data_IF_490046600945
#
_entry.id   IF_490046600945
#
_cell.length_a   1.000
_cell.length_b   1.000
_cell.length_c   1.000
_cell.angle_alpha   90.00
_cell.angle_beta   90.00
_cell.angle_gamma   90.00
#
_symmetry.space_group_name_H-M   'P 1'
#
loop_
_entity.id
_entity.type
_entity.pdbx_description
1 polymer ?
#
# COMPACT_ATOMS: atom_id res chain seq x y z
N UNK A 1 18.77 -11.63 23.13
CA UNK A 1 18.58 -11.21 22.10
C UNK A 1 19.32 -10.01 21.09
N UNK A 2 19.86 -9.55 21.64
CA UNK A 2 21.33 -8.50 21.15
C UNK A 2 21.85 -8.60 19.87
N UNK A 3 22.30 -10.14 19.74
CA UNK A 3 22.91 -10.63 18.30
C UNK A 3 21.78 -10.64 17.14
N UNK A 4 20.60 -11.22 17.99
CA UNK A 4 19.36 -11.08 16.26
C UNK A 4 19.22 -9.81 15.84
N UNK A 5 18.65 -8.37 16.81
CA UNK A 5 19.07 -6.92 16.75
C UNK A 5 19.37 -6.61 15.86
N UNK A 6 21.14 -6.74 16.17
CA UNK A 6 21.72 -6.33 15.01
C UNK A 6 22.11 -7.08 14.03
N UNK A 7 21.65 -8.52 13.79
CA UNK A 7 21.82 -9.16 12.29
C UNK A 7 20.66 -8.57 11.53
N UNK A 8 19.25 -8.23 11.86
CA UNK A 8 18.01 -7.57 11.36
C UNK A 8 18.50 -6.40 11.11
N UNK A 9 18.99 -5.67 12.00
CA UNK A 9 19.18 -4.36 11.16
C UNK A 9 20.36 -4.03 10.61
N UNK A 10 21.28 -4.78 10.15
CA UNK A 10 22.71 -4.69 9.52
C UNK A 10 22.02 -5.32 8.18
N UNK A 11 20.85 -6.55 7.70
CA UNK A 11 21.13 -6.95 6.45
C UNK A 11 19.44 -6.13 5.99
N UNK A 12 19.56 -5.42 4.88
CA UNK A 12 18.33 -4.73 4.47
C UNK A 12 17.41 -5.92 3.70
N UNK A 13 17.74 -7.06 3.43
CA UNK A 13 17.29 -8.05 2.99
C UNK A 13 16.20 -9.00 3.89
N UNK A 14 16.17 -8.76 5.09
CA UNK A 14 15.44 -8.98 6.46
C UNK A 14 14.79 -7.87 6.11
N UNK A 15 14.24 -6.86 6.50
CA UNK A 15 13.27 -5.78 6.83
C UNK A 15 12.50 -5.09 5.31
N UNK A 16 13.84 -5.17 4.49
CA UNK A 16 13.44 -4.45 3.15
C UNK A 16 13.75 -3.14 3.49
N UNK A 17 14.39 -2.59 4.51
CA UNK A 17 14.68 -1.24 4.75
C UNK A 17 16.19 -0.64 5.11
N UNK A 18 16.60 0.36 4.51
CA UNK A 18 18.12 1.06 4.95
C UNK A 18 18.12 0.96 6.25
N UNK A 19 19.16 0.93 6.85
CA UNK A 19 19.12 1.20 8.54
C UNK A 19 19.07 2.59 9.20
N UNK A 20 19.32 3.76 8.21
CA UNK A 20 19.05 5.12 8.43
C UNK A 20 17.47 5.52 8.52
N UNK A 21 16.29 4.51 7.49
CA UNK A 21 15.15 4.62 7.62
C UNK A 21 14.62 3.72 8.32
N UNK A 22 15.18 2.45 9.13
CA UNK A 22 14.96 1.85 10.17
C UNK A 22 14.77 2.88 11.74
N UNK A 23 15.73 3.53 11.58
CA UNK A 23 16.33 4.36 12.82
C UNK A 23 15.52 5.71 12.78
N UNK A 24 15.11 6.55 11.51
CA UNK A 24 13.80 6.86 11.78
C UNK A 24 12.75 6.50 11.94
N UNK A 25 12.19 5.40 11.66
CA UNK A 25 11.18 4.44 12.11
C UNK A 25 11.15 4.46 13.83
N UNK A 26 12.29 4.33 13.96
CA UNK A 26 12.29 4.42 15.50
C UNK A 26 12.05 5.60 16.37
N UNK A 27 12.76 6.19 16.23
CA UNK A 27 12.71 7.97 16.53
C UNK A 27 11.23 8.53 16.53
N UNK A 28 10.35 7.86 15.29
CA UNK A 28 9.13 8.98 14.96
C UNK A 28 8.06 8.14 15.90
N UNK A 29 8.43 6.40 15.64
CA UNK A 29 7.63 5.93 16.26
C UNK A 29 7.32 5.33 17.53
N UNK A 30 8.61 5.27 18.00
CA UNK A 30 8.63 5.14 19.44
C UNK A 30 8.03 5.92 20.59
N UNK A 31 7.95 7.08 20.46
CA UNK A 31 7.15 7.93 21.18
C UNK A 31 5.40 7.88 21.18
N UNK A 32 5.19 7.64 19.81
CA UNK A 32 3.98 7.45 19.90
C UNK A 32 3.59 6.06 20.19
N UNK A 33 4.33 5.38 20.17
CA UNK A 33 3.94 3.77 20.65
C UNK A 33 3.74 4.18 22.35
N UNK A 34 4.91 4.48 22.96
CA UNK A 34 4.67 4.70 24.48
C UNK A 34 3.60 5.63 24.84
N UNK A 35 3.05 6.79 23.95
CA UNK A 35 2.08 7.49 24.63
C UNK A 35 0.64 6.73 24.05
N UNK A 36 0.32 5.89 22.88
CA UNK A 36 -0.71 4.84 23.14
C UNK A 36 -0.66 3.97 23.89
N UNK A 37 0.48 3.13 24.10
CA UNK A 37 0.49 2.32 25.36
C UNK A 37 0.18 2.96 26.48
N UNK A 38 0.25 4.33 27.21
CA UNK A 38 0.69 4.62 28.64
C UNK A 38 -1.21 5.35 28.28
N UNK A 39 -1.75 5.41 27.57
CA UNK A 39 -3.24 6.06 27.15
C UNK A 39 -4.12 4.55 27.34
N UNK A 40 -3.71 3.76 26.90
CA UNK A 40 -4.71 2.33 27.14
C UNK A 40 -4.58 1.64 28.45
N UNK A 41 -3.58 1.69 28.94
CA UNK A 41 -3.12 1.54 30.28
C UNK A 41 -4.31 2.49 31.20
N UNK A 42 -4.46 3.74 31.10
CA UNK A 42 -5.08 4.49 31.74
C UNK A 42 -6.78 4.48 31.69
N UNK A 43 -7.04 4.42 30.27
CA UNK A 43 -8.51 4.26 29.60
C UNK A 43 -9.45 2.69 29.79
N UNK A 44 -8.56 1.84 30.99
CA UNK A 44 -9.33 1.10 31.16
C UNK A 44 -9.83 0.32 32.75
N UNK A 45 -11.38 0.22 32.71
CA UNK A 45 -11.71 -0.22 33.88
C UNK A 45 -10.72 -1.30 34.82
N UNK A 46 -10.30 -0.87 35.47
CA UNK A 46 -9.26 -2.11 36.22
C UNK A 46 -9.43 -2.45 37.39
N UNK A 47 -9.59 -4.27 37.31
CA UNK A 47 -10.00 -4.71 38.62
C UNK A 47 -8.37 -4.90 39.24
N UNK A 48 -7.14 -4.75 38.86
CA UNK A 48 -5.93 -4.42 39.41
C UNK A 48 -5.19 -3.54 39.11
N UNK A 49 -4.38 -2.64 39.67
CA UNK A 49 -3.55 -1.92 39.50
C UNK A 49 -2.59 -1.53 38.10
N UNK A 50 -2.50 -0.19 37.67
CA UNK A 50 -1.60 -0.19 36.33
C UNK A 50 -0.50 -1.19 37.07
N UNK A 51 0.06 -1.65 36.03
CA UNK A 51 1.40 -2.59 35.82
C UNK A 51 1.33 -3.64 36.48
N UNK A 52 0.23 -4.32 37.14
CA UNK A 52 0.11 -5.62 38.00
C UNK A 52 -0.08 -6.52 36.87
N UNK A 53 -0.47 -6.58 35.06
CA UNK A 53 -0.12 -7.34 34.67
C UNK A 53 1.14 -7.96 33.92
N UNK A 54 1.75 -9.25 32.95
CA UNK A 54 3.00 -9.39 32.36
C UNK A 54 3.83 -8.10 31.90
N UNK A 55 4.70 -8.12 32.36
CA UNK A 55 5.51 -6.51 32.12
C UNK A 55 5.77 -7.06 30.05
N UNK A 56 6.13 -6.93 29.57
CA UNK A 56 6.58 -6.26 27.87
C UNK A 56 7.60 -6.61 27.76
N UNK A 57 7.82 -7.98 27.06
CA UNK A 57 9.08 -8.80 26.98
C UNK A 57 9.38 -8.49 25.93
N UNK A 58 9.35 -7.67 24.71
CA UNK A 58 9.87 -7.01 23.95
C UNK A 58 9.78 -5.39 24.14
N UNK A 59 10.71 -4.45 23.82
CA UNK A 59 10.79 -3.15 23.51
C UNK A 59 10.45 -2.58 22.49
N UNK A 60 10.11 -1.09 21.97
CA UNK A 60 9.88 -1.28 20.92
C UNK A 60 10.21 -1.29 19.68
N UNK A 61 11.42 -1.01 20.06
CA UNK A 61 12.59 -2.02 18.35
C UNK A 61 12.12 -2.95 18.27
N UNK A 62 12.51 -4.13 19.10
CA UNK A 62 11.84 -5.16 18.64
C UNK A 62 10.57 -5.62 18.41
N UNK A 63 9.68 -4.70 18.99
CA UNK A 63 8.51 -5.18 18.12
C UNK A 63 8.45 -4.50 17.05
N UNK A 64 8.94 -3.56 16.32
CA UNK A 64 8.88 -2.60 15.30
C UNK A 64 9.45 -3.90 14.37
N UNK A 65 10.83 -4.18 14.68
CA UNK A 65 11.41 -5.23 14.10
C UNK A 65 10.52 -6.65 13.76
N UNK A 66 10.02 -7.30 14.42
CA UNK A 66 8.96 -8.48 14.23
C UNK A 66 8.08 -8.13 13.30
N UNK A 67 7.75 -6.98 13.27
CA UNK A 67 6.64 -6.23 12.59
C UNK A 67 7.09 -6.26 11.32
N UNK A 68 7.86 -5.72 10.96
CA UNK A 68 8.93 -5.41 9.43
C UNK A 68 9.28 -6.71 9.21
N UNK A 69 9.79 -7.51 9.63
CA UNK A 69 9.89 -8.98 9.10
C UNK A 69 8.42 -10.06 8.85
N UNK A 70 7.41 -9.95 9.66
CA UNK A 70 6.53 -10.67 9.18
C UNK A 70 5.73 -9.72 7.64
N UNK A 71 5.89 -8.36 7.47
CA UNK A 71 5.03 -7.74 6.54
C UNK A 71 5.71 -7.97 5.20
N UNK A 72 7.01 -8.17 5.90
CA UNK A 72 8.71 -8.16 4.03
C UNK A 72 8.11 -9.95 4.08
N UNK A 73 8.54 -10.50 4.80
CA UNK A 73 8.96 -12.01 4.59
C UNK A 73 7.22 -13.01 4.17
N UNK A 74 6.29 -12.20 5.03
CA UNK A 74 5.16 -12.93 5.32
C UNK A 74 5.16 -13.98 6.66
N UNK A 75 5.92 -13.93 7.29
CA UNK A 75 6.51 -14.93 8.22
C UNK A 75 5.47 -15.30 9.53
N UNK A 76 5.17 -16.23 9.75
CA UNK A 76 4.13 -16.77 10.66
C UNK A 76 4.42 -16.14 12.05
N UNK A 77 3.80 -15.66 12.99
CA UNK A 77 3.68 -15.28 14.54
C UNK A 77 4.34 -16.44 15.28
N UNK A 78 4.48 -17.32 15.14
CA UNK A 78 4.96 -18.43 15.59
C UNK A 78 6.61 -18.70 15.19
N UNK A 79 7.52 -18.71 13.95
CA UNK A 79 8.48 -18.72 13.65
C UNK A 79 9.04 -17.29 14.51
N UNK A 80 8.09 -16.27 14.19
CA UNK A 80 8.87 -14.92 14.60
C UNK A 80 8.74 -15.05 16.61
N UNK A 81 7.64 -15.57 16.80
CA UNK A 81 8.20 -15.97 18.39
C UNK A 81 9.04 -17.12 18.77
N UNK A 82 9.51 -18.06 17.91
CA UNK A 82 10.91 -18.83 18.38
C UNK A 82 12.45 -17.99 17.93
N UNK A 83 12.00 -16.66 16.74
CA UNK A 83 12.99 -15.97 16.93
C UNK A 83 13.91 -15.14 17.82
N UNK A 84 12.51 -14.84 18.14
CA UNK A 84 12.33 -13.50 19.50
C UNK A 84 12.63 -14.21 20.74
N UNK A 85 12.36 -15.94 21.33
CA UNK A 85 12.52 -16.11 22.44
C UNK A 85 11.18 -15.59 23.25
N UNK A 86 10.12 -15.70 22.45
CA UNK A 86 8.88 -15.27 23.19
C UNK A 86 7.49 -16.18 23.03
N UNK A 87 6.23 -15.55 23.69
CA UNK A 87 5.38 -16.36 23.44
C UNK A 87 4.74 -15.61 22.07
N UNK A 88 3.88 -16.88 21.13
CA UNK A 88 3.16 -16.44 20.16
C UNK A 88 2.37 -15.15 19.87
N UNK A 89 1.46 -15.29 21.26
CA UNK A 89 0.70 -14.07 21.67
C UNK A 89 1.55 -12.16 21.89
N UNK A 90 2.66 -12.43 21.84
CA UNK A 90 3.38 -11.13 22.33
C UNK A 90 3.51 -10.99 20.69
N UNK A 91 3.95 -11.31 20.11
CA UNK A 91 4.07 -11.74 18.75
C UNK A 91 3.06 -10.85 18.09
N UNK A 92 1.68 -11.74 18.39
CA UNK A 92 0.63 -11.61 17.87
C UNK A 92 0.35 -9.49 18.25
N UNK A 93 0.50 -9.20 19.26
CA UNK A 93 0.01 -7.88 20.51
C UNK A 93 1.24 -7.06 19.53
N UNK A 94 2.55 -7.52 19.47
CA UNK A 94 3.38 -6.59 19.00
C UNK A 94 2.81 -6.16 17.55
N UNK A 95 2.80 -6.73 16.61
CA UNK A 95 2.09 -6.60 15.43
C UNK A 95 0.96 -5.85 15.28
N UNK A 96 0.26 -6.09 16.46
CA UNK A 96 -0.92 -5.56 16.22
C UNK A 96 -1.07 -4.08 16.38
N UNK A 97 -0.08 -3.50 17.72
CA UNK A 97 0.20 -2.50 18.57
C UNK A 97 1.09 -1.23 17.20
N UNK A 98 1.71 -1.97 16.36
CA UNK A 98 2.79 -1.59 15.32
C UNK A 98 2.07 -1.33 13.79
N UNK A 99 1.29 -2.29 13.36
CA UNK A 99 0.72 -1.64 12.38
C UNK A 99 0.00 -0.83 12.02
N UNK A 100 -0.89 -0.75 13.15
CA UNK A 100 -1.43 0.62 12.86
C UNK A 100 -0.68 2.22 12.74
N UNK A 101 0.41 2.15 13.47
CA UNK A 101 1.56 2.92 13.72
C UNK A 101 1.70 3.12 12.39
N UNK A 102 2.21 2.44 11.60
CA UNK A 102 3.00 2.06 10.61
C UNK A 102 1.70 2.71 8.98
N UNK A 103 0.54 2.43 9.26
CA UNK A 103 -0.43 2.51 8.29
C UNK A 103 -0.75 4.00 8.24
N UNK A 104 -0.99 4.84 9.52
CA UNK A 104 -1.43 5.93 9.17
C UNK A 104 -0.29 7.26 9.36
N UNK A 105 0.95 6.67 8.92
CA UNK A 105 1.97 7.59 8.59
C UNK A 105 1.55 8.30 7.14
N UNK A 106 0.75 7.22 6.38
CA UNK A 106 0.57 7.78 4.65
C UNK A 106 1.91 7.25 4.26
N UNK A 107 1.94 7.73 3.16
CA UNK A 107 3.26 7.56 1.84
C UNK A 107 4.35 8.86 1.87
N UNK A 108 5.63 8.93 1.99
CA UNK A 108 6.52 9.54 1.89
C UNK A 108 6.54 10.41 0.38
N UNK A 109 6.76 11.18 0.67
CA UNK A 109 6.93 11.69 -0.78
C UNK A 109 8.50 12.80 -1.03
N UNK A 110 8.68 13.28 0.35
CA UNK A 110 9.86 14.33 0.74
C UNK A 110 9.81 14.11 1.63
N UNK A 111 11.20 14.28 2.26
CA UNK A 111 10.96 14.81 4.21
C UNK A 111 10.59 15.45 4.33
N UNK A 112 9.80 15.27 5.62
CA UNK A 112 8.74 15.99 6.50
C UNK A 112 7.13 15.86 5.44
N UNK A 113 7.26 15.19 4.31
CA UNK A 113 5.65 15.46 3.68
C UNK A 113 5.52 14.25 3.42
N UNK A 114 4.10 13.62 3.44
CA UNK A 114 3.61 12.59 3.68
C UNK A 114 1.90 13.01 2.78
N UNK A 115 1.65 11.76 2.15
CA UNK A 115 0.25 11.82 1.27
C UNK A 115 -0.63 10.42 2.64
N UNK A 116 -1.76 10.82 2.67
CA UNK A 116 -2.67 9.48 3.48
C UNK A 116 -3.60 9.62 2.93
N UNK A 117 -4.10 10.79 2.57
CA UNK A 117 -5.54 10.18 1.55
C UNK A 117 -5.58 10.56 0.05
N UNK A 118 -6.18 10.18 -0.56
CA UNK A 118 -6.47 10.77 -2.22
C UNK A 118 -6.58 12.30 -2.04
N UNK A 119 -7.19 12.75 -1.28
CA UNK A 119 -7.56 14.24 -1.59
C UNK A 119 -5.92 15.16 -1.57
N UNK A 120 -5.20 14.42 -0.67
CA UNK A 120 -3.85 14.94 -0.63
C UNK A 120 -3.07 14.57 -1.59
N UNK A 121 -3.18 13.81 -2.11
CA UNK A 121 -2.38 13.38 -3.70
C UNK A 121 -3.12 14.35 -4.82
N UNK A 122 -4.27 14.57 -4.80
CA UNK A 122 -4.31 15.05 -5.67
C UNK A 122 -4.67 16.59 -5.69
N UNK A 123 -4.45 17.35 -4.24
CA UNK A 123 -3.67 18.42 -3.94
C UNK A 123 -2.43 18.85 -3.82
N UNK A 124 -1.37 17.58 -3.66
CA UNK A 124 -0.01 17.62 -4.43
C UNK A 124 -0.10 17.48 -5.41
N UNK A 125 -0.02 17.03 -6.40
CA UNK A 125 -0.28 16.90 -8.15
C UNK A 125 -0.75 18.35 -8.32
N UNK A 126 -1.56 18.59 -8.24
CA UNK A 126 -1.58 19.79 -8.65
C UNK A 126 -1.43 21.27 -8.23
N UNK A 127 -0.72 20.96 -7.37
CA UNK A 127 0.66 22.01 -7.07
C UNK A 127 1.89 21.85 -7.43
N UNK A 128 2.11 20.76 -7.85
CA UNK A 128 3.66 20.21 -8.31
C UNK A 128 3.55 20.57 -9.98
N UNK A 129 2.15 20.40 -10.53
CA UNK A 129 1.88 20.13 -12.14
C UNK A 129 2.04 18.50 -12.65
N UNK A 130 2.56 17.85 -12.02
CA UNK A 130 2.90 16.63 -11.94
C UNK A 130 1.79 15.87 -12.77
N UNK A 131 2.41 14.87 -13.20
CA UNK A 131 1.33 13.12 -13.71
C UNK A 131 1.35 12.32 -12.71
N UNK A 132 0.27 11.44 -12.62
CA UNK A 132 -0.03 10.59 -11.81
C UNK A 132 -0.49 9.43 -12.54
N UNK A 133 0.32 8.29 -12.28
CA UNK A 133 -0.09 7.21 -12.70
C UNK A 133 -1.38 6.07 -11.93
N UNK A 134 -2.55 5.95 -12.55
CA UNK A 134 -3.45 4.99 -11.58
C UNK A 134 -3.36 3.52 -12.05
N UNK A 135 -3.55 2.56 -11.00
CA UNK A 135 -3.74 0.92 -11.50
C UNK A 135 -4.45 0.64 -10.14
N UNK A 136 -4.76 -1.01 -10.25
CA UNK A 136 -5.19 -1.53 -9.09
C UNK A 136 -4.15 -2.79 -9.41
N UNK A 137 -4.08 -3.35 -7.85
CA UNK A 137 -3.17 -4.88 -7.67
C UNK A 137 -4.38 -5.55 -6.78
N UNK A 138 -3.73 -6.75 -7.44
CA UNK A 138 -4.46 -7.97 -6.51
C UNK A 138 -3.58 -8.41 -5.71
N UNK A 139 -4.57 -8.68 -4.15
CA UNK A 139 -3.62 -9.39 -2.95
C UNK A 139 -4.27 -10.59 -3.01
N UNK A 140 -3.54 -11.57 -3.05
CA UNK A 140 -4.38 -13.22 -2.56
C UNK A 140 -4.85 -13.13 -1.08
N UNK A 141 -6.51 -13.39 -0.81
CA UNK A 141 -6.68 -13.44 0.81
C UNK A 141 -7.61 -14.85 0.46
N UNK A 142 -7.05 -15.44 1.69
CA UNK A 142 -8.09 -16.93 2.44
C UNK A 142 -9.38 -17.01 1.86
N UNK A 143 -9.55 -18.47 0.76
CA UNK A 143 -11.01 -18.20 0.75
C UNK A 143 -12.31 -18.55 1.74
N UNK A 144 -12.96 -18.07 1.92
CA UNK A 144 -14.06 -18.46 2.93
C UNK A 144 -13.96 -20.01 2.44
N UNK A 145 -14.92 -20.69 3.73
CA UNK A 145 -15.15 -22.16 3.84
C UNK A 145 -16.50 -22.47 2.81
N UNK A 146 -16.60 -23.39 2.30
CA UNK A 146 -18.09 -23.73 1.80
C UNK A 146 -19.05 -23.88 2.36
N UNK A 147 -20.53 -23.22 1.27
CA UNK A 147 -21.23 -22.77 2.22
C UNK A 147 -21.34 -21.30 3.00
N UNK A 148 -20.12 -20.46 2.97
CA UNK A 148 -20.34 -19.09 3.29
C UNK A 148 -20.99 -17.97 2.32
N UNK A 149 -21.97 -17.37 2.93
CA UNK A 149 -22.69 -16.29 2.03
C UNK A 149 -21.86 -15.56 1.54
N UNK A 150 -21.40 -15.00 0.21
CA UNK A 150 -20.51 -13.92 -0.37
C UNK A 150 -19.23 -14.85 -0.55
N UNK A 151 -19.29 -16.32 -0.60
CA UNK A 151 -17.91 -16.87 -1.33
C UNK A 151 -17.76 -16.03 -2.61
N UNK A 152 -18.43 -15.84 -3.72
CA UNK A 152 -17.67 -15.66 -4.73
C UNK A 152 -17.22 -14.02 -5.07
N UNK A 153 -17.81 -13.41 -4.49
CA UNK A 153 -17.70 -12.14 -3.98
C UNK A 153 -16.07 -11.27 -4.00
N UNK A 154 -15.28 -12.29 -3.62
CA UNK A 154 -13.82 -12.35 -3.71
C UNK A 154 -13.25 -12.70 -5.07
N UNK A 155 -13.99 -13.55 -6.00
CA UNK A 155 -13.04 -14.46 -7.01
C UNK A 155 -12.92 -13.42 -8.13
N UNK A 156 -11.65 -12.74 -8.31
CA UNK A 156 -11.45 -11.86 -9.36
C UNK A 156 -11.49 -13.24 -10.74
N UNK A 157 -12.73 -11.97 -11.92
CA UNK A 157 -12.47 -12.29 -12.95
C UNK A 157 -11.60 -12.13 -13.47
N UNK A 158 -10.74 -11.80 -13.71
CA UNK A 158 -9.11 -11.74 -14.44
C UNK A 158 -8.40 -12.92 -13.89
N UNK A 159 -7.87 -13.32 -12.58
CA UNK A 159 -6.99 -13.94 -12.11
C UNK A 159 -7.96 -15.16 -11.60
N UNK A 160 -9.14 -15.26 -11.68
CA UNK A 160 -9.77 -16.67 -11.22
C UNK A 160 -9.69 -16.99 -9.91
N UNK A 161 -9.02 -16.09 -8.67
CA UNK A 161 -7.87 -16.12 -7.64
C UNK A 161 -9.40 -15.32 -6.57
N UNK A 162 -9.39 -16.06 -5.37
CA UNK A 162 -10.04 -15.43 -4.16
C UNK A 162 -8.19 -14.25 -3.66
N UNK A 163 -9.46 -12.97 -4.12
CA UNK A 163 -8.38 -11.66 -4.16
C UNK A 163 -9.35 -10.51 -3.20
N UNK A 164 -8.15 -9.78 -2.69
CA UNK A 164 -8.84 -8.86 -2.36
C UNK A 164 -8.11 -7.34 -3.37
N UNK A 165 -8.43 -6.58 -3.77
CA UNK A 165 -8.21 -5.52 -4.72
C UNK A 165 -7.55 -4.16 -4.24
N UNK A 166 -6.70 -3.35 -4.52
CA UNK A 166 -6.18 -1.91 -4.17
C UNK A 166 -5.60 -1.49 -5.25
N UNK A 167 -5.98 0.22 -5.05
CA UNK A 167 -5.81 1.15 -6.10
C UNK A 167 -4.42 1.80 -5.61
N UNK A 168 -3.96 1.55 -6.38
CA UNK A 168 -2.94 2.43 -6.37
C UNK A 168 -2.34 3.53 -7.39
N UNK A 169 -1.68 4.54 -6.81
CA UNK A 169 -1.11 6.15 -7.53
C UNK A 169 -0.03 5.67 -7.29
N UNK A 170 0.92 6.00 -8.50
CA UNK A 170 2.30 6.66 -8.57
C UNK A 170 2.81 7.48 -9.78
N UNK A 171 3.88 8.08 -9.40
CA UNK A 171 3.95 9.33 -9.65
C UNK A 171 4.49 8.97 -11.35
N UNK A 172 4.92 9.45 -12.14
CA UNK A 172 5.54 9.01 -13.62
C UNK A 172 6.83 8.36 -13.26
N UNK A 173 7.48 8.65 -12.21
CA UNK A 173 8.98 7.61 -11.98
C UNK A 173 8.38 6.23 -11.77
N UNK A 174 7.20 5.99 -10.78
CA UNK A 174 6.74 4.70 -10.48
C UNK A 174 6.88 4.77 -8.95
N UNK A 175 7.24 5.85 -8.23
CA UNK A 175 7.17 5.93 -6.95
C UNK A 175 5.99 6.05 -6.06
N UNK A 176 5.85 4.97 -5.47
CA UNK A 176 4.53 5.14 -4.86
C UNK A 176 3.53 6.42 -4.23
N UNK A 177 3.16 7.22 -4.41
CA UNK A 177 2.02 8.51 -3.77
C UNK A 177 0.60 7.82 -2.77
N UNK A 178 0.43 6.84 -3.28
CA UNK A 178 -0.85 6.07 -2.47
C UNK A 178 -1.16 5.17 -2.72
N UNK A 179 -1.75 4.19 -1.62
CA UNK A 179 -2.11 2.52 -1.90
C UNK A 179 -3.42 2.30 -0.78
N UNK A 180 -4.23 2.20 -1.52
CA UNK A 180 -5.53 1.94 -0.54
C UNK A 180 -6.60 1.65 -1.10
N UNK A 181 -8.02 2.06 -0.31
CA UNK A 181 -8.80 1.47 -1.03
C UNK A 181 -9.09 0.40 -1.29
N UNK A 182 -9.38 -0.81 -0.52
CA UNK A 182 -9.17 -2.20 -0.54
C UNK A 182 -10.93 -2.16 -1.22
N UNK A 183 -11.06 -3.39 -2.06
CA UNK A 183 -12.74 -3.98 -2.72
C UNK A 183 -12.62 -5.54 -2.54
N UNK A 184 -13.47 -6.31 -2.89
CA UNK A 184 -13.24 -7.23 -2.99
C UNK A 184 -12.81 -8.01 -4.51
N UNK A 185 -11.99 -8.69 -4.87
CA UNK A 185 -11.55 -9.13 -6.32
C UNK A 185 -12.74 -9.38 -7.56
N UNK A 186 -13.75 -9.24 -7.17
CA UNK A 186 -14.78 -9.89 -8.20
C UNK A 186 -15.37 -7.67 -8.33
N UNK A 187 -14.99 -6.62 -7.81
CA UNK A 187 -14.94 -5.34 -7.92
C UNK A 187 -14.15 -4.98 -9.64
N UNK A 188 -14.87 -4.54 -10.70
CA UNK A 188 -14.38 -4.05 -11.61
C UNK A 188 -13.53 -2.68 -11.05
N UNK A 189 -12.33 -2.52 -11.37
CA UNK A 189 -11.49 -1.38 -11.37
C UNK A 189 -11.85 0.08 -11.69
N UNK A 190 -12.67 -0.01 -12.38
CA UNK A 190 -13.31 1.46 -12.80
C UNK A 190 -14.65 1.75 -11.79
N UNK A 191 -15.14 0.93 -10.99
CA UNK A 191 -16.03 0.77 -9.85
C UNK A 191 -15.38 1.29 -8.94
N UNK A 192 -14.46 0.49 -8.23
CA UNK A 192 -13.72 0.70 -7.44
C UNK A 192 -12.47 2.32 -7.07
N UNK A 193 -12.48 3.04 -8.69
CA UNK A 193 -12.74 4.29 -8.42
C UNK A 193 -13.38 4.78 -8.66
N UNK A 194 -14.86 4.90 -9.29
CA UNK A 194 -16.02 5.63 -9.17
C UNK A 194 -16.13 5.87 -7.08
N UNK A 195 -16.50 4.60 -6.58
CA UNK A 195 -16.47 4.68 -5.31
C UNK A 195 -15.58 5.01 -4.45
N UNK A 196 -14.59 5.13 -4.98
CA UNK A 196 -12.84 6.14 -4.26
C UNK A 196 -13.55 6.99 -3.83
N UNK A 197 -14.17 7.92 -4.40
CA UNK A 197 -14.27 9.77 -4.04
C UNK A 197 -12.84 10.13 -5.12
N UNK A 198 -12.58 9.81 -6.14
CA UNK A 198 -11.22 10.53 -6.68
C UNK A 198 -12.26 10.80 -8.12
N UNK A 199 -13.24 10.74 -8.57
CA UNK A 199 -14.13 11.60 -9.52
C UNK A 199 -14.29 12.75 -8.76
N UNK A 200 -15.14 13.01 -7.80
CA UNK A 200 -15.25 14.18 -7.34
C UNK A 200 -13.77 14.70 -6.49
N UNK A 201 -12.96 14.72 -5.78
CA UNK A 201 -11.79 14.94 -6.01
C UNK A 201 -11.02 15.75 -6.81
N UNK A 202 -11.44 15.17 -8.28
CA UNK A 202 -10.82 15.59 -9.40
C UNK A 202 -11.73 17.28 -10.04
N UNK A 203 -12.97 16.67 -9.98
CA UNK A 203 -14.15 17.27 -9.81
C UNK A 203 -13.90 19.00 -9.51
N UNK A 204 -13.52 18.92 -8.12
CA UNK A 204 -13.48 19.96 -7.24
C UNK A 204 -12.31 20.07 -6.63
N UNK A 205 -11.21 19.91 -7.17
CA UNK A 205 -9.93 19.98 -7.09
C UNK A 205 -9.05 20.60 -8.11
N UNK A 206 -7.93 20.70 -7.76
CA UNK A 206 -6.79 21.56 -8.91
C UNK A 206 -6.76 20.45 -10.27
N UNK A 207 -6.64 21.18 -11.66
CA UNK A 207 -6.59 20.09 -12.46
C UNK A 207 -5.26 19.41 -12.88
N UNK A 208 -5.30 18.06 -12.61
CA UNK A 208 -4.18 16.64 -12.33
C UNK A 208 -4.76 15.79 -13.83
N UNK A 209 -3.27 15.41 -14.38
CA UNK A 209 -3.07 14.16 -14.86
C UNK A 209 -3.30 12.98 -14.93
N UNK A 210 -3.86 12.18 -14.65
CA UNK A 210 -3.81 10.78 -14.53
C UNK A 210 -4.02 9.29 -15.41
N UNK A 211 -2.82 8.91 -15.98
CA UNK A 211 -2.80 8.03 -16.70
C UNK A 211 -3.57 6.40 -16.15
N UNK A 212 -4.35 6.04 -16.59
CA UNK A 212 -5.19 4.97 -16.07
C UNK A 212 -5.35 3.76 -17.44
N UNK A 213 -5.02 2.52 -16.86
CA UNK A 213 -5.18 1.48 -18.16
C UNK A 213 -6.55 1.34 -18.91
N UNK A 214 -6.85 0.81 -19.64
CA UNK A 214 -8.34 0.68 -20.74
C UNK A 214 -9.67 -0.17 -19.66
N UNK A 215 -9.05 -0.82 -18.01
CA UNK A 215 -10.30 -1.12 -17.86
C UNK A 215 -10.86 0.08 -16.77
N UNK A 216 -10.18 1.36 -16.76
CA UNK A 216 -10.86 2.70 -16.73
C UNK A 216 -11.38 3.36 -17.32
N UNK A 217 -11.64 2.71 -18.75
CA UNK A 217 -12.34 3.45 -19.76
C UNK A 217 -13.72 4.16 -19.46
N UNK A 218 -14.03 5.26 -19.60
CA UNK A 218 -14.92 6.07 -19.32
C UNK A 218 -14.95 7.16 -18.09
N UNK A 219 -13.78 6.63 -17.25
CA UNK A 219 -13.01 8.11 -16.79
C UNK A 219 -12.71 9.23 -16.83
N UNK A 220 -12.12 9.37 -18.26
CA UNK A 220 -11.85 10.45 -18.89
C UNK A 220 -13.23 11.16 -19.10
N UNK A 221 -14.27 10.95 -19.59
CA UNK A 221 -15.94 11.78 -19.52
C UNK A 221 -16.35 12.26 -18.73
N UNK A 222 -16.17 11.56 -17.51
CA UNK A 222 -16.43 11.79 -16.29
C UNK A 222 -15.83 12.69 -15.68
N UNK A 223 -14.55 12.87 -15.79
CA UNK A 223 -13.31 13.65 -14.89
C UNK A 223 -12.35 15.23 -16.09
N UNK A 224 -13.57 15.07 -17.04
CA UNK A 224 -13.47 16.43 -17.63
C UNK A 224 -11.99 16.00 -18.18
N UNK A 225 -11.55 14.63 -18.80
CA UNK A 225 -10.13 14.44 -19.47
C UNK A 225 -9.18 14.29 -18.44
N UNK A 226 -9.18 14.47 -17.29
CA UNK A 226 -8.36 14.27 -16.36
C UNK A 226 -7.56 13.00 -16.32
N UNK A 227 -8.24 12.19 -16.29
CA UNK A 227 -8.27 10.24 -16.34
C UNK A 227 -8.16 10.28 -18.07
N UNK A 228 -6.80 9.88 -18.23
CA UNK A 228 -6.22 9.46 -19.33
C UNK A 228 -5.89 8.19 -19.90
N UNK A 229 -7.39 7.34 -20.63
CA UNK A 229 -6.39 5.53 -20.56
C UNK A 229 -6.48 5.79 -22.12
N UNK A 230 -6.00 4.73 -22.57
CA UNK A 230 -5.57 4.30 -23.76
C UNK A 230 -6.52 4.59 -25.07
N UNK A 231 -6.13 5.25 -26.01
CA UNK A 231 -7.01 5.49 -26.93
C UNK A 231 -8.15 4.34 -27.61
N UNK A 232 -9.84 4.71 -27.47
CA UNK A 232 -10.59 4.09 -27.99
C UNK A 232 -10.48 3.46 -29.52
N UNK A 233 -10.86 1.60 -29.81
CA UNK A 233 -10.65 1.53 -31.21
C UNK A 233 -12.06 2.23 -32.02
N UNK A 234 -11.83 3.11 -32.56
CA UNK A 234 -13.67 3.58 -33.84
C UNK A 234 -13.59 2.34 -34.72
N UNK A 235 -12.62 1.75 -35.23
CA UNK A 235 -13.17 0.67 -36.51
C UNK A 235 -12.95 -0.90 -35.61
N UNK A 236 -13.81 -1.75 -35.47
CA UNK A 236 -14.10 -2.47 -35.19
C UNK A 236 -13.81 -4.15 -36.23
N UNK A 237 -13.84 -3.54 -37.45
CA UNK A 237 -14.06 -4.44 -38.57
C UNK A 237 -13.63 -4.08 -39.57
N UNK A 238 -12.44 -4.71 -40.14
CA UNK A 238 -11.78 -4.13 -41.28
C UNK A 238 -11.19 -2.95 -41.54
N UNK A 239 -10.63 -2.33 -40.28
CA UNK A 239 -10.10 -0.89 -40.24
C UNK A 239 -8.97 -1.14 -41.28
N UNK A 240 -8.83 0.41 -42.23
CA UNK A 240 -7.53 1.25 -42.64
C UNK A 240 -6.72 0.37 -42.08
N UNK A 241 -5.48 0.09 -42.86
CA UNK A 241 -4.04 0.17 -42.43
C UNK A 241 -3.16 1.20 -41.65
N UNK A 242 -3.41 2.14 -42.27
CA UNK A 242 -2.86 3.47 -41.41
C UNK A 242 -3.85 3.80 -40.27
N UNK A 243 -4.66 3.59 -39.88
CA UNK A 243 -5.46 3.63 -38.94
C UNK A 243 -5.17 2.66 -37.74
N UNK A 244 -4.36 1.29 -38.03
CA UNK A 244 -4.04 0.05 -37.38
C UNK A 244 -2.64 0.52 -36.91
N UNK A 245 -1.90 0.97 -37.67
CA UNK A 245 -0.28 1.42 -37.47
C UNK A 245 -0.70 2.82 -36.80
N UNK A 246 -1.62 4.00 -36.50
CA UNK A 246 -1.71 5.28 -36.33
C UNK A 246 -2.02 4.68 -33.84
N UNK A 247 -2.51 3.88 -34.36
CA UNK A 247 -3.50 3.45 -33.30
C UNK A 247 -2.69 2.64 -32.26
N UNK A 248 -2.26 1.46 -32.90
CA UNK A 248 -0.80 0.97 -32.67
C UNK A 248 0.52 1.64 -31.75
N UNK A 249 0.82 2.93 -32.57
CA UNK A 249 1.57 3.97 -31.79
C UNK A 249 1.14 4.29 -30.78
N UNK A 250 -0.27 4.79 -31.30
CA UNK A 250 -0.60 5.72 -29.76
C UNK A 250 -1.22 5.11 -28.52
N UNK A 251 -1.15 3.60 -29.15
CA UNK A 251 -1.64 2.46 -27.44
C UNK A 251 -0.38 2.39 -26.90
N UNK A 252 0.70 2.41 -27.64
CA UNK A 252 2.46 1.83 -27.38
C UNK A 252 2.66 3.14 -26.37
N UNK A 253 2.59 4.25 -26.96
CA UNK A 253 2.94 5.51 -26.33
C UNK A 253 2.43 5.65 -24.91
N UNK A 254 0.92 5.38 -24.70
CA UNK A 254 0.13 5.40 -23.40
C UNK A 254 0.88 4.26 -22.83
N UNK A 255 1.20 3.10 -23.42
CA UNK A 255 1.94 1.61 -22.78
C UNK A 255 3.27 2.14 -21.64
N UNK A 256 4.12 2.85 -23.15
CA UNK A 256 5.44 2.78 -22.56
C UNK A 256 5.54 4.18 -20.75
N UNK A 257 4.32 5.13 -21.26
CA UNK A 257 4.25 6.33 -20.09
C UNK A 257 3.73 5.58 -18.67
N UNK A 258 2.88 4.81 -18.88
CA UNK A 258 2.15 3.50 -17.65
C UNK A 258 3.40 3.09 -17.13
N UNK A 259 3.92 1.87 -17.77
CA UNK A 259 4.78 1.08 -17.46
C UNK A 259 5.69 1.33 -15.80
N UNK A 260 5.92 2.37 -15.67
CA UNK A 260 6.44 2.44 -14.37
C UNK A 260 5.44 2.43 -13.27
N UNK A 261 4.09 2.43 -13.37
CA UNK A 261 3.61 1.50 -12.16
C UNK A 261 3.64 0.19 -11.69
N UNK A 262 3.75 -0.31 -12.99
CA UNK A 262 4.02 -1.55 -12.28
C UNK A 262 5.51 -1.93 -11.64
N UNK A 263 6.18 -1.15 -12.10
CA UNK A 263 7.64 -1.30 -10.84
C UNK A 263 7.04 -1.13 -9.32
N UNK A 264 6.28 0.40 -9.43
CA UNK A 264 5.80 0.63 -7.94
C UNK A 264 4.72 -0.20 -7.44
N UNK A 265 3.97 -1.20 -8.24
CA UNK A 265 3.34 -2.34 -7.77
C UNK A 265 4.43 -3.28 -7.13
N UNK A 266 5.45 -3.87 -8.36
CA UNK A 266 6.51 -4.82 -7.91
C UNK A 266 7.08 -4.91 -6.52
N UNK A 267 7.23 -3.30 -6.38
CA UNK A 267 7.77 -3.20 -5.09
C UNK A 267 6.76 -3.51 -4.02
N UNK A 268 5.84 -3.13 -3.92
CA UNK A 268 4.35 -3.63 -2.88
C UNK A 268 4.07 -4.95 -3.28
N UNK A 269 4.31 -5.64 -4.25
CA UNK A 269 4.29 -6.94 -4.05
C UNK A 269 5.56 -7.79 -3.37
N UNK A 270 6.74 -7.12 -3.61
CA UNK A 270 7.76 -7.62 -2.76
C UNK A 270 7.75 -7.87 -1.21
N UNK A 271 6.65 -7.62 -0.62
CA UNK A 271 6.21 -7.23 0.57
C UNK A 271 5.46 -8.81 0.31
N UNK A 272 5.77 -9.75 1.53
CA UNK A 272 5.01 -11.14 1.09
C UNK A 272 3.53 -10.75 1.85
N UNK A 273 3.59 -10.25 2.54
CA UNK A 273 1.87 -9.80 3.29
C UNK A 273 1.24 -9.14 2.01
N UNK A 274 1.31 -8.35 1.02
CA UNK A 274 0.56 -8.42 0.03
C UNK A 274 0.79 -9.19 -1.18
N UNK A 275 1.45 -10.03 -1.05
CA UNK A 275 1.72 -10.92 -2.30
C UNK A 275 0.21 -12.31 -1.83
N UNK A 276 0.26 -12.85 -0.54
CA UNK A 276 -0.84 -13.40 0.06
C UNK A 276 -1.04 -13.32 1.39
N UNK A 277 -2.27 -12.60 1.69
CA UNK A 277 -2.45 -12.11 2.73
C UNK A 277 -3.24 -13.53 3.92
N UNK A 278 -2.43 -13.93 5.10
CA UNK A 278 -2.62 -15.15 5.61
C UNK A 278 -3.37 -14.54 7.16
N UNK A 279 -3.69 -13.36 7.14
CA UNK A 279 -4.37 -12.88 8.44
C UNK A 279 -5.73 -12.86 8.25
N UNK A 280 -6.60 -11.87 9.20
CA UNK A 280 -7.63 -11.93 9.26
C UNK A 280 -7.76 -10.59 7.92
N UNK A 281 -8.95 -10.73 7.38
CA UNK A 281 -9.07 -9.63 6.29
C UNK A 281 -9.71 -8.56 6.66
N UNK A 282 -10.30 -7.88 7.62
CA UNK A 282 -10.92 -6.73 8.03
C UNK A 282 -9.03 -5.88 8.32
N UNK A 283 -7.95 -6.56 8.88
CA UNK A 283 -6.55 -6.11 8.68
C UNK A 283 -6.12 -5.79 7.37
N UNK A 284 -6.53 -6.04 6.35
CA UNK A 284 -5.28 -5.92 5.40
C UNK A 284 -5.62 -4.48 4.86
N UNK A 285 -6.98 -3.36 5.19
CA UNK A 285 -6.83 -2.22 4.41
C UNK A 285 -5.31 -1.73 5.05
N UNK A 286 -5.48 -1.78 6.32
CA UNK A 286 -4.35 -0.98 7.60
C UNK A 286 -2.50 -1.93 6.79
N UNK A 287 -3.01 -2.90 6.87
CA UNK A 287 -1.78 -3.51 6.03
C UNK A 287 -0.88 -3.46 4.62
N UNK A 288 -2.17 -2.82 3.86
CA UNK A 288 -2.02 -2.54 2.45
C UNK A 288 -1.16 -0.97 2.67
N UNK A 289 -1.68 0.29 3.63
CA UNK A 289 -1.32 1.44 4.21
C UNK A 289 0.27 1.03 4.95
N UNK A 290 0.03 0.73 5.51
CA UNK A 290 1.35 0.39 6.43
C UNK A 290 2.41 0.11 5.64
N UNK A 291 2.88 -0.95 4.56
CA UNK A 291 3.60 -1.78 3.14
C UNK A 291 3.86 -0.38 2.34
N UNK A 292 2.43 0.34 2.36
CA UNK A 292 2.47 1.40 1.46
C UNK A 292 3.89 2.41 1.89
N UNK A 293 3.22 2.90 3.27
CA UNK A 293 4.18 3.98 3.86
C UNK A 293 5.49 3.04 3.87
N UNK A 294 6.00 2.52 4.05
CA UNK A 294 7.34 1.58 4.19
C UNK A 294 8.25 1.81 3.22
N UNK A 295 7.39 1.64 2.12
CA UNK A 295 7.94 1.38 0.47
C UNK A 295 8.42 2.99 0.06
N UNK A 296 7.23 3.71 0.03
CA UNK A 296 6.98 5.46 -0.15
C UNK A 296 9.02 5.60 0.68
N UNK A 297 8.67 5.29 1.94
CA UNK A 297 9.82 5.81 2.68
C UNK A 297 11.35 5.66 2.49
N UNK A 298 11.50 4.31 2.21
CA UNK A 298 12.24 4.11 1.79
C UNK A 298 12.79 3.98 0.12
N UNK A 299 12.00 4.20 -0.50
CA UNK A 299 11.64 4.67 -2.42
C UNK A 299 13.13 5.99 -2.08
N UNK A 300 12.15 7.22 -1.32
CA UNK A 300 12.66 8.26 -1.08
C UNK A 300 13.98 8.91 -0.44
N UNK A 301 14.91 7.51 0.79
CA UNK A 301 15.80 7.55 1.50
C UNK A 301 16.98 6.82 -0.10
N UNK A 302 16.43 6.14 -0.74
CA UNK A 302 17.32 5.70 -1.96
C UNK A 302 17.34 6.26 -3.22
N UNK A 303 16.45 7.29 -3.22
CA UNK A 303 16.25 8.24 -4.95
C UNK A 303 15.60 9.21 -4.47
N UNK A 304 16.22 9.96 -3.77
CA UNK A 304 15.96 11.67 -3.61
C UNK A 304 15.08 12.40 -4.80
N UNK A 305 14.58 12.69 -4.85
CA UNK A 305 13.87 13.70 -6.12
C UNK A 305 15.04 14.83 -7.01
N UNK A 306 15.72 13.60 -7.84
CA UNK A 306 16.41 14.93 -8.80
C UNK A 306 15.67 15.84 -9.49
N UNK A 307 15.68 17.26 -9.31
CA UNK A 307 14.60 18.00 -9.55
C UNK A 307 15.09 18.07 -11.03
N UNK A 308 14.80 17.27 -11.97
CA UNK A 308 15.58 17.40 -13.46
C UNK A 308 14.89 19.08 -13.50
N UNK A 309 15.69 20.26 -13.62
CA UNK A 309 15.76 21.42 -14.40
C UNK A 309 15.15 21.60 -16.18
#
# INVERSE_FOLDING_TARGET
>A
MVGIRAAIVRNQRVTGLSSTVLAELVAELGPLWHERHQARLVSRDRKRAVGAGARHKLVFVDRLLATLVHLRHGATHDVLACWFGVDRSTITRAIGEVRPLLAERGCTIAPGMRLRTLADVVSHLGESGRTAILDATEIRVRRPAQGTDGRDRFISGKSKQNAVKTMVLTDAAGRLLFCGETRPGSCPDITQARESGLIDLLDTGPWVEILADAGYQGLGAQTGGQVVTPPHRKFRKNPPPWYEEMHAQAKHAHSSRRIRVEHGIAHLKNWKALARHHGRREQLPETVQAVAALVSHQQNATRPLTHAA
#
